data_IF_185607016716
#
_entry.id   IF_185607016716
#
_cell.length_a   1.000
_cell.length_b   1.000
_cell.length_c   1.000
_cell.angle_alpha   90.00
_cell.angle_beta   90.00
_cell.angle_gamma   90.00
#
_symmetry.space_group_name_H-M   'P 1'
#
loop_
_entity.id
_entity.type
_entity.pdbx_description
1 polymer ?
#
# COMPACT_ATOMS: atom_id res chain seq x y z
N UNK A 1 5.83 -36.43 -13.88
CA UNK A 1 5.99 -35.79 -14.68
C UNK A 1 5.96 -34.13 -14.44
N UNK A 2 6.89 -33.99 -13.44
CA UNK A 2 6.28 -32.15 -12.81
C UNK A 2 6.94 -31.07 -14.43
N UNK A 3 5.48 -31.02 -15.57
CA UNK A 3 5.47 -29.40 -16.37
C UNK A 3 5.83 -28.11 -15.72
N UNK A 4 6.83 -27.69 -15.28
CA UNK A 4 7.72 -26.47 -15.33
C UNK A 4 6.91 -25.80 -16.68
N UNK A 5 5.05 -24.91 -16.21
CA UNK A 5 4.68 -24.54 -17.37
C UNK A 5 5.75 -23.02 -17.10
N UNK A 6 6.75 -22.17 -18.15
CA UNK A 6 7.02 -21.34 -17.67
C UNK A 6 6.04 -20.59 -18.11
N UNK A 7 5.49 -19.56 -17.49
CA UNK A 7 4.24 -18.81 -17.48
C UNK A 7 5.10 -17.24 -17.05
N UNK A 8 5.39 -16.59 -18.55
CA UNK A 8 5.88 -15.35 -18.09
C UNK A 8 4.86 -14.61 -17.49
N UNK A 9 5.59 -13.71 -15.70
CA UNK A 9 3.91 -12.90 -15.34
C UNK A 9 4.31 -11.34 -16.83
N UNK A 10 2.87 -10.77 -16.19
CA UNK A 10 2.40 -9.76 -17.06
C UNK A 10 4.06 -8.93 -16.17
N UNK A 11 4.25 -7.77 -17.33
CA UNK A 11 5.38 -6.83 -16.75
C UNK A 11 5.45 -6.39 -15.51
N UNK A 12 4.39 -6.09 -14.72
CA UNK A 12 4.25 -6.35 -13.17
C UNK A 12 3.22 -7.14 -12.29
N UNK A 13 3.99 -7.85 -12.23
CA UNK A 13 3.04 -9.07 -11.78
C UNK A 13 2.34 -9.18 -10.20
N UNK A 14 3.02 -7.72 -9.73
CA UNK A 14 2.82 -7.79 -8.34
C UNK A 14 1.38 -7.18 -8.03
N UNK A 15 0.63 -7.59 -6.99
CA UNK A 15 -0.76 -6.90 -6.56
C UNK A 15 -0.55 -5.28 -5.91
N UNK A 16 -1.58 -4.72 -5.90
CA UNK A 16 -1.24 -2.99 -6.12
C UNK A 16 -0.97 -3.13 -4.89
N UNK A 17 -1.52 -3.33 -3.70
CA UNK A 17 -1.64 -3.54 -2.45
C UNK A 17 -0.14 -3.90 -2.01
N UNK A 18 0.36 -5.13 -2.37
CA UNK A 18 2.02 -5.34 -2.54
C UNK A 18 2.92 -4.26 -2.66
N UNK A 19 2.37 -3.57 -3.87
CA UNK A 19 3.32 -2.43 -4.35
C UNK A 19 3.25 -0.91 -3.47
N UNK A 20 2.16 -0.83 -2.73
CA UNK A 20 1.84 0.51 -1.93
C UNK A 20 3.06 0.02 -0.77
N UNK A 21 2.91 -1.20 0.05
CA UNK A 21 2.80 -1.95 1.01
C UNK A 21 4.92 -1.21 0.90
N UNK A 22 5.66 -1.95 -0.26
CA UNK A 22 6.87 -1.88 -0.30
C UNK A 22 6.70 -0.37 -0.05
N UNK A 23 6.61 0.75 -0.99
CA UNK A 23 7.15 1.92 -1.06
C UNK A 23 6.81 2.44 0.23
N UNK A 24 5.65 2.80 0.66
CA UNK A 24 5.39 3.00 2.09
C UNK A 24 6.19 2.63 3.92
N UNK A 25 6.81 1.47 3.30
CA UNK A 25 7.63 0.65 4.39
C UNK A 25 8.95 1.22 3.80
N UNK A 26 9.37 1.07 2.82
CA UNK A 26 10.59 2.30 2.56
C UNK A 26 11.10 3.66 2.88
N UNK A 27 9.81 3.96 3.30
CA UNK A 27 9.77 5.12 3.81
C UNK A 27 9.74 5.25 5.50
N UNK A 28 9.64 3.67 6.18
CA UNK A 28 9.44 3.26 7.39
C UNK A 28 7.86 3.24 7.87
N UNK A 29 6.99 3.35 7.20
CA UNK A 29 5.64 3.04 7.64
C UNK A 29 5.20 1.35 8.25
N UNK A 30 5.84 1.05 8.90
CA UNK A 30 5.87 -0.82 8.95
C UNK A 30 4.62 -0.85 9.82
N UNK A 31 3.93 0.11 10.38
CA UNK A 31 2.99 0.34 11.40
C UNK A 31 1.91 0.12 10.49
N UNK A 32 1.34 0.23 9.27
CA UNK A 32 0.75 0.42 8.18
C UNK A 32 0.42 -0.13 7.41
N UNK A 33 -0.64 -0.97 7.42
CA UNK A 33 -0.79 -2.05 6.29
C UNK A 33 -1.91 -1.54 4.90
N UNK A 34 -1.86 -2.49 3.85
CA UNK A 34 -2.54 -1.84 2.38
C UNK A 34 -3.33 -3.25 2.34
N UNK A 35 -4.73 -2.76 2.45
CA UNK A 35 -5.73 -3.54 1.40
C UNK A 35 -6.19 -2.86 0.44
N UNK A 36 -6.62 -4.11 -0.36
CA UNK A 36 -7.34 -3.66 -2.08
C UNK A 36 -8.99 -4.07 -2.19
N UNK A 37 -9.96 -3.67 -1.83
CA UNK A 37 -10.87 -4.60 -1.43
C UNK A 37 -11.48 -4.62 -3.10
N UNK A 38 -11.09 -3.11 -4.06
CA UNK A 38 -11.43 -3.40 -5.78
C UNK A 38 -10.39 -3.20 -6.62
N UNK A 39 -10.39 -3.36 -7.57
CA UNK A 39 -9.23 -3.08 -8.56
C UNK A 39 -8.81 -1.51 -8.42
N UNK A 40 -7.54 -1.34 -8.45
CA UNK A 40 -7.12 0.26 -8.33
C UNK A 40 -7.81 0.87 -6.99
N UNK A 41 -8.48 0.17 -5.95
CA UNK A 41 -8.82 0.60 -4.91
C UNK A 41 -7.61 0.40 -3.70
N UNK A 42 -7.02 1.10 -2.76
CA UNK A 42 -6.40 0.58 -1.60
C UNK A 42 -6.98 1.65 -0.23
N UNK A 43 -7.27 0.71 0.21
CA UNK A 43 -7.21 1.02 1.80
C UNK A 43 -6.12 1.04 2.97
N UNK A 44 -5.67 1.92 3.26
CA UNK A 44 -4.52 2.50 4.57
C UNK A 44 -4.96 1.97 5.89
N UNK A 45 -4.59 0.88 6.67
CA UNK A 45 -4.94 1.17 7.99
C UNK A 45 -3.65 0.87 8.73
N UNK A 46 -3.61 1.17 10.16
CA UNK A 46 -2.51 1.28 11.35
C UNK A 46 -2.92 1.79 11.91
N UNK A 47 -1.24 2.71 12.38
CA UNK A 47 -0.97 3.43 13.52
C UNK A 47 0.22 4.41 12.79
N UNK A 48 0.33 5.79 12.83
CA UNK A 48 1.63 6.57 13.11
C UNK A 48 1.62 7.45 13.95
N UNK A 49 2.57 7.98 14.14
CA UNK A 49 2.97 9.30 15.32
C UNK A 49 2.18 10.38 14.85
N UNK A 50 1.99 10.74 14.10
CA UNK A 50 2.14 12.25 13.67
C UNK A 50 0.83 12.79 12.67
N UNK A 51 0.12 13.70 12.47
CA UNK A 51 -0.91 13.85 11.67
C UNK A 51 0.06 14.35 10.30
N UNK A 52 1.41 14.34 9.91
CA UNK A 52 2.33 14.65 8.85
C UNK A 52 2.66 13.15 8.43
N UNK A 53 2.65 12.47 9.24
CA UNK A 53 3.43 10.58 8.51
C UNK A 53 2.05 10.33 8.17
N UNK A 54 0.41 10.36 8.25
CA UNK A 54 -0.19 10.26 7.88
C UNK A 54 -0.77 10.74 6.45
N UNK A 55 -0.49 11.84 6.47
CA UNK A 55 -0.64 12.50 5.36
C UNK A 55 0.30 12.13 4.16
N UNK A 56 1.70 11.68 4.50
CA UNK A 56 2.96 11.19 3.88
C UNK A 56 2.57 10.04 3.19
N UNK A 57 2.20 8.93 3.75
CA UNK A 57 1.53 7.80 3.78
C UNK A 57 0.51 7.95 2.81
N UNK A 58 -0.41 8.76 2.42
CA UNK A 58 -1.51 9.20 1.93
C UNK A 58 -1.20 9.78 0.45
N UNK A 59 -0.57 10.31 0.24
CA UNK A 59 0.34 11.05 -0.94
C UNK A 59 1.20 10.10 -1.40
N UNK A 60 2.00 8.97 -0.69
CA UNK A 60 2.78 7.93 -1.43
C UNK A 60 1.80 7.04 -2.47
N UNK A 61 0.76 6.36 -1.41
CA UNK A 61 -0.26 5.79 -1.96
C UNK A 61 -1.02 6.25 -3.11
N UNK A 62 -1.65 7.34 -3.28
CA UNK A 62 -1.96 8.16 -4.38
C UNK A 62 -0.96 8.85 -5.56
N UNK A 63 -0.21 8.39 -5.50
CA UNK A 63 1.26 8.49 -6.69
C UNK A 63 1.45 7.46 -6.99
N UNK A 64 1.51 6.28 -6.31
CA UNK A 64 1.91 4.98 -6.80
C UNK A 64 0.96 4.79 -7.91
N UNK A 65 1.35 4.05 -9.13
CA UNK A 65 1.03 4.22 -10.58
C UNK A 65 0.38 3.03 -10.10
N UNK A 66 -1.02 3.11 -10.90
CA UNK A 66 -2.52 2.02 -11.45
C UNK A 66 -3.13 2.84 -9.48
N UNK A 67 -2.85 2.97 -8.82
CA UNK A 67 -3.79 4.35 -8.08
C UNK A 67 -5.01 4.80 -8.12
N UNK A 68 -6.40 4.53 -7.95
CA UNK A 68 -6.51 5.71 -8.76
C UNK A 68 -8.01 6.59 -7.13
N UNK A 69 -7.96 5.32 -6.15
CA UNK A 69 -8.56 5.60 -4.89
C UNK A 69 -8.14 5.23 -3.90
N UNK A 70 -7.76 6.72 -2.81
CA UNK A 70 -7.09 5.70 -1.23
C UNK A 70 -8.18 6.16 -0.58
N UNK A 71 -8.41 5.19 0.73
CA UNK A 71 -9.19 5.43 1.88
C UNK A 71 -8.16 4.91 3.22
N UNK A 72 -8.32 6.21 3.93
CA UNK A 72 -7.29 6.05 4.89
C UNK A 72 -7.98 5.84 6.38
N UNK A 73 -8.37 4.64 6.81
CA UNK A 73 -8.40 4.56 8.69
C UNK A 73 -7.11 4.46 9.10
N UNK A 74 -6.19 4.92 8.78
CA UNK A 74 -4.69 4.71 9.84
C UNK A 74 -5.17 6.00 11.04
N UNK A 75 -5.19 5.29 12.00
CA UNK A 75 -4.98 6.04 13.13
C UNK A 75 -3.52 6.66 14.05
N UNK A 76 -4.01 7.42 14.94
CA UNK A 76 -2.74 8.55 15.96
C UNK A 76 -2.71 8.02 16.47
N UNK A 77 -1.19 7.31 17.04
CA UNK A 77 -0.46 6.54 18.28
C UNK A 77 -0.70 7.45 19.13
N UNK A 78 -0.35 8.84 19.13
CA UNK A 78 -0.34 10.08 20.28
C UNK A 78 -2.18 10.98 19.72
N UNK A 79 -2.71 10.62 20.48
CA UNK A 79 -3.74 11.85 20.76
C UNK A 79 -2.97 12.66 21.16
N UNK A 80 -2.73 13.44 21.30
CA UNK A 80 -2.55 15.08 21.86
C UNK A 80 -3.64 15.89 22.70
#
# INVERSE_FOLDING_TARGET
>A
MSSHSSKHPPANPEPLCARVERIIGRFGFEGVQVSSDQSWHVTLTGTVDEVNDRALVVAIARTTPGVTVVRSEITLTKQN
#
